data_IF_930505509428
#
_entry.id   IF_930505509428
#
_cell.length_a   1.000
_cell.length_b   1.000
_cell.length_c   1.000
_cell.angle_alpha   90.00
_cell.angle_beta   90.00
_cell.angle_gamma   90.00
#
_symmetry.space_group_name_H-M   'P 1'
#
loop_
_entity.id
_entity.type
_entity.pdbx_description
1 polymer ?
#
# COMPACT_ATOMS: atom_id res chain seq x y z
N UNK A 1 1.67 11.74 0.33
CA UNK A 1 1.65 10.96 -0.69
C UNK A 1 0.65 10.92 -2.13
N UNK A 2 -0.83 11.14 -1.27
CA UNK A 2 -2.03 10.77 -2.28
C UNK A 2 -1.88 12.34 -3.14
N UNK A 3 -2.21 13.17 -2.31
CA UNK A 3 -2.20 14.69 -2.58
C UNK A 3 -1.00 14.80 -4.09
N UNK A 4 0.01 14.73 -3.48
CA UNK A 4 1.39 14.66 -4.30
C UNK A 4 0.97 13.46 -5.79
N UNK A 5 0.07 12.80 -5.92
CA UNK A 5 -0.30 11.57 -7.05
C UNK A 5 -1.05 12.26 -7.54
N UNK A 6 -2.26 12.82 -7.02
CA UNK A 6 -3.35 13.46 -7.85
C UNK A 6 -2.96 14.67 -8.33
N UNK A 7 -1.95 15.69 -8.25
CA UNK A 7 -1.18 16.74 -8.70
C UNK A 7 -0.85 16.40 -9.90
N UNK A 8 -0.61 15.17 -10.21
CA UNK A 8 0.34 14.72 -10.87
C UNK A 8 -0.18 14.08 -12.50
N UNK A 9 -1.47 13.04 -11.61
CA UNK A 9 -1.52 12.44 -12.45
C UNK A 9 -3.04 12.37 -12.45
N UNK A 10 -3.99 11.84 -13.79
CA UNK A 10 -5.50 12.13 -13.76
C UNK A 10 -5.76 10.92 -13.02
N UNK A 11 -7.77 11.04 -12.31
CA UNK A 11 -8.68 9.91 -12.00
C UNK A 11 -7.93 8.55 -13.04
N UNK A 12 -7.98 9.03 -14.59
CA UNK A 12 -7.58 7.36 -15.69
C UNK A 12 -6.72 7.02 -15.22
N UNK A 13 -5.31 7.78 -14.75
CA UNK A 13 -3.99 6.92 -14.69
C UNK A 13 -3.84 6.71 -13.32
N UNK A 14 -4.58 7.03 -12.40
CA UNK A 14 -4.46 6.49 -11.14
C UNK A 14 -5.67 6.22 -10.16
N UNK A 15 -6.11 4.84 -9.60
CA UNK A 15 -6.78 4.79 -8.46
C UNK A 15 -6.40 4.38 -7.14
N UNK A 16 -7.44 4.87 -6.02
CA UNK A 16 -6.96 4.01 -5.25
C UNK A 16 -7.71 3.45 -4.21
N UNK A 17 -7.51 2.40 -3.71
CA UNK A 17 -8.10 1.73 -2.54
C UNK A 17 -7.56 2.65 -0.96
N UNK A 18 -8.31 2.67 -0.01
CA UNK A 18 -7.74 3.07 0.86
C UNK A 18 -8.83 2.40 2.01
N UNK A 19 -7.59 1.67 2.69
CA UNK A 19 -8.54 1.18 4.05
C UNK A 19 -8.33 1.89 5.09
N UNK A 20 -9.25 2.41 5.47
CA UNK A 20 -9.52 3.05 6.80
C UNK A 20 -9.97 2.96 7.90
N UNK A 21 -10.17 1.39 8.78
CA UNK A 21 -10.66 0.81 9.53
C UNK A 21 -10.98 1.57 10.90
N UNK A 22 -10.31 3.38 11.10
CA UNK A 22 -10.55 3.64 12.60
C UNK A 22 -11.22 5.08 11.74
N UNK A 23 -11.81 4.98 11.01
CA UNK A 23 -12.52 6.75 10.26
C UNK A 23 -11.16 7.53 10.75
N UNK A 24 -10.22 7.48 10.21
CA UNK A 24 -8.98 8.55 10.69
C UNK A 24 -9.13 9.80 9.23
N UNK A 25 -10.14 10.22 9.16
CA UNK A 25 -10.64 11.16 8.14
C UNK A 25 -9.47 10.80 6.60
N UNK A 26 -8.83 9.96 6.82
CA UNK A 26 -8.47 9.65 5.27
C UNK A 26 -9.14 9.76 4.25
N UNK A 27 -10.37 9.82 4.09
CA UNK A 27 -11.40 9.92 3.60
C UNK A 27 -11.36 11.33 2.98
N UNK A 28 -11.02 12.38 3.72
CA UNK A 28 -10.48 13.69 3.08
C UNK A 28 -8.86 14.44 2.12
N UNK A 29 -8.41 13.10 2.12
CA UNK A 29 -7.23 12.97 1.58
C UNK A 29 -7.03 13.01 -0.18
N UNK A 30 -8.17 12.54 -0.64
CA UNK A 30 -8.80 12.37 -1.88
C UNK A 30 -9.85 11.96 -2.47
N UNK A 31 -9.78 13.08 -3.63
CA UNK A 31 -11.40 13.32 -4.52
C UNK A 31 -11.84 11.76 -4.67
N UNK A 32 -13.25 11.44 -4.35
CA UNK A 32 -14.04 10.42 -5.08
C UNK A 32 -13.86 10.19 -6.90
N UNK A 33 -13.20 10.67 -7.37
CA UNK A 33 -12.91 10.77 -8.85
C UNK A 33 -11.79 9.29 -8.57
N UNK A 34 -10.88 9.62 -7.99
CA UNK A 34 -9.36 8.58 -7.59
C UNK A 34 -10.20 7.44 -6.97
N UNK A 35 -10.91 7.91 -6.08
CA UNK A 35 -11.46 6.09 -5.54
C UNK A 35 -11.77 5.10 -6.69
N UNK A 36 -11.35 3.80 -6.71
CA UNK A 36 -11.24 2.71 -7.36
C UNK A 36 -13.23 2.45 -7.55
N UNK A 37 -13.96 2.24 -8.19
CA UNK A 37 -15.08 1.92 -8.08
C UNK A 37 -15.79 0.72 -9.18
N UNK A 38 -16.29 -0.22 -8.54
CA UNK A 38 -16.55 -1.00 -8.98
C UNK A 38 -17.97 -1.96 -8.64
N UNK A 39 -18.71 -2.58 -9.46
CA UNK A 39 -19.87 -3.15 -9.40
C UNK A 39 -19.78 -5.15 -8.60
N UNK A 40 -20.13 -5.16 -7.82
CA UNK A 40 -20.32 -6.67 -6.48
C UNK A 40 -20.98 -7.33 -7.69
N UNK A 41 -20.71 -8.72 -7.47
CA UNK A 41 -21.75 -10.12 -7.58
C UNK A 41 -23.40 -9.46 -7.94
N UNK A 42 -23.77 -8.54 -7.11
CA UNK A 42 -25.51 -8.35 -6.91
C UNK A 42 -25.92 -6.87 -7.46
N UNK A 43 -24.86 -6.61 -8.54
CA UNK A 43 -24.84 -5.56 -8.75
C UNK A 43 -25.20 -4.18 -8.37
N UNK A 44 -24.01 -3.91 -6.88
CA UNK A 44 -24.14 -2.68 -6.33
C UNK A 44 -22.90 -2.37 -6.45
N UNK A 45 -23.01 -0.84 -7.06
CA UNK A 45 -21.63 -0.03 -7.03
C UNK A 45 -20.98 0.42 -5.81
N UNK A 46 -19.44 -0.10 -5.52
CA UNK A 46 -18.67 -0.25 -4.70
C UNK A 46 -17.80 0.91 -4.80
N UNK A 47 -17.33 1.77 -3.47
CA UNK A 47 -16.71 2.27 -3.96
C UNK A 47 -14.69 1.50 -2.81
N UNK A 48 -13.74 2.45 -3.29
CA UNK A 48 -12.22 2.05 -3.07
C UNK A 48 -11.88 2.46 -1.46
N UNK A 49 -13.20 2.88 -1.01
CA UNK A 49 -12.87 3.12 0.24
C UNK A 49 -13.51 2.29 1.74
N UNK A 50 -12.72 1.42 2.36
CA UNK A 50 -13.19 0.48 2.99
C UNK A 50 -13.63 0.79 4.58
N UNK A 51 -14.10 1.06 5.38
CA UNK A 51 -14.48 1.48 6.60
C UNK A 51 -14.91 0.46 7.46
N UNK A 52 -14.66 -0.57 7.36
CA UNK A 52 -14.96 -2.01 7.85
C UNK A 52 -14.53 -2.93 7.42
N UNK A 53 -14.38 -4.48 8.17
CA UNK A 53 -13.47 -5.42 7.75
C UNK A 53 -14.65 -6.11 6.89
N UNK A 54 -15.72 -6.21 6.85
CA UNK A 54 -16.66 -6.85 6.06
C UNK A 54 -16.32 -6.38 4.88
N UNK A 55 -16.39 -5.51 4.04
CA UNK A 55 -16.04 -4.60 2.79
C UNK A 55 -14.52 -4.95 2.76
N UNK A 56 -13.90 -4.93 3.67
CA UNK A 56 -12.40 -5.58 2.79
C UNK A 56 -12.22 -6.69 2.22
N UNK A 57 -13.09 -7.98 3.22
CA UNK A 57 -12.70 -8.98 2.21
C UNK A 57 -13.66 -8.92 0.87
N UNK A 58 -14.60 -8.39 0.95
CA UNK A 58 -15.36 -8.02 -0.77
C UNK A 58 -14.17 -7.83 -1.56
N UNK A 59 -13.83 -6.36 -1.04
CA UNK A 59 -12.79 -5.30 -1.81
C UNK A 59 -11.61 -6.00 -1.97
N UNK A 60 -11.06 -6.82 -1.15
CA UNK A 60 -9.61 -7.78 -1.90
C UNK A 60 -10.21 -8.39 -1.99
N UNK A 61 -11.03 -9.30 -2.46
CA UNK A 61 -11.61 -10.53 -3.52
C UNK A 61 -11.75 -10.10 -4.88
N UNK A 62 -12.81 -8.66 -5.08
CA UNK A 62 -12.80 -7.74 -6.39
C UNK A 62 -11.40 -7.64 -6.93
N UNK A 63 -10.85 -7.27 -6.25
CA UNK A 63 -9.13 -6.53 -6.81
C UNK A 63 -8.45 -7.46 -7.08
N UNK A 64 -8.74 -9.02 -6.35
CA UNK A 64 -7.30 -9.99 -6.91
C UNK A 64 -8.19 -10.27 -8.31
N UNK A 65 -9.20 -10.32 -8.75
CA UNK A 65 -10.14 -10.81 -9.65
C UNK A 65 -10.13 -10.01 -10.39
N UNK A 66 -9.55 -8.61 -10.37
CA UNK A 66 -9.16 -7.43 -11.41
C UNK A 66 -7.67 -7.27 -11.55
N UNK A 67 -7.01 -8.02 -10.53
CA UNK A 67 -5.45 -7.94 -11.19
C UNK A 67 -5.31 -9.23 -11.86
N UNK A 68 -6.40 -10.48 -11.99
CA UNK A 68 -6.16 -11.84 -12.48
C UNK A 68 -6.03 -11.33 -14.24
N UNK A 69 -6.89 -10.18 -14.43
CA UNK A 69 -7.41 -9.76 -15.50
C UNK A 69 -6.17 -9.30 -16.40
N UNK A 70 -5.33 -8.66 -15.42
CA UNK A 70 -4.70 -7.99 -15.97
C UNK A 70 -2.86 -8.96 -15.96
N UNK A 71 -3.01 -10.24 -15.41
CA UNK A 71 -1.86 -11.20 -16.19
C UNK A 71 -1.65 -11.05 -17.67
N UNK A 72 -0.55 -11.42 -18.28
CA UNK A 72 -0.52 -11.73 -19.76
C UNK A 72 -1.15 -13.71 -19.46
N UNK A 73 -2.08 -13.70 -20.28
CA UNK A 73 -2.63 -14.85 -20.87
C UNK A 73 -1.89 -15.76 -22.00
N UNK A 74 -0.80 -15.70 -22.02
CA UNK A 74 0.17 -16.06 -23.01
C UNK A 74 1.67 -16.02 -23.27
N UNK A 75 2.14 -15.66 -24.47
CA UNK A 75 3.56 -15.23 -24.61
C UNK A 75 3.30 -13.35 -25.44
N UNK A 76 4.20 -12.95 -24.22
CA UNK A 76 4.31 -11.31 -24.02
C UNK A 76 5.61 -11.36 -25.10
N UNK A 77 5.88 -10.60 -25.89
CA UNK A 77 7.27 -10.59 -26.33
C UNK A 77 7.76 -9.45 -25.27
N UNK A 78 9.22 -9.27 -25.14
CA UNK A 78 9.93 -8.30 -24.47
C UNK A 78 9.60 -6.67 -24.40
N UNK A 79 9.09 -6.64 -25.88
CA UNK A 79 8.39 -4.82 -25.89
C UNK A 79 7.14 -4.86 -25.54
N UNK A 80 5.75 -5.96 -25.45
CA UNK A 80 4.83 -5.56 -25.20
C UNK A 80 5.11 -6.13 -23.40
N UNK A 81 5.94 -6.64 -22.68
CA UNK A 81 6.40 -6.55 -21.50
C UNK A 81 6.59 -5.26 -20.66
N UNK A 82 7.44 -4.41 -21.66
CA UNK A 82 7.88 -3.39 -21.52
C UNK A 82 6.66 -2.02 -21.39
N UNK A 83 6.32 -2.44 -21.98
CA UNK A 83 5.05 -1.07 -22.07
C UNK A 83 3.61 -1.58 -21.92
N UNK A 84 3.51 -2.61 -21.48
CA UNK A 84 2.53 -3.55 -20.71
C UNK A 84 1.31 -3.32 -21.44
N UNK A 85 1.22 -3.57 -22.80
CA UNK A 85 0.20 -3.20 -24.01
C UNK A 85 -1.26 -3.97 -23.80
N UNK A 86 -1.02 -5.38 -23.27
CA UNK A 86 -2.15 -6.51 -22.70
C UNK A 86 -2.77 -5.51 -21.98
N UNK A 87 -2.94 -5.07 -21.70
CA UNK A 87 -4.33 -4.13 -20.05
C UNK A 87 -3.79 -2.81 -20.62
N UNK A 88 -5.42 -2.12 -20.10
CA UNK A 88 -5.04 -0.31 -20.11
C UNK A 88 -6.36 -0.30 -19.08
N UNK A 89 -5.49 0.14 -17.96
CA UNK A 89 -6.29 1.21 -16.80
C UNK A 89 -5.28 1.96 -16.39
N UNK A 90 -5.74 2.17 -15.02
CA UNK A 90 -4.69 3.40 -14.29
C UNK A 90 -4.59 2.32 -13.39
N UNK A 91 -2.99 2.68 -12.45
CA UNK A 91 -2.09 2.00 -11.64
C UNK A 91 -3.09 2.22 -10.09
N UNK A 92 -3.09 0.80 -9.43
CA UNK A 92 -3.81 0.88 -8.79
C UNK A 92 -2.92 1.40 -7.56
N UNK A 93 -3.16 1.95 -6.36
CA UNK A 93 -2.65 2.21 -5.14
C UNK A 93 -3.35 1.56 -3.86
N UNK A 94 -2.94 0.80 -2.96
CA UNK A 94 -3.43 0.22 -1.91
C UNK A 94 -2.80 0.95 -0.97
N UNK A 95 -3.75 1.85 -0.13
CA UNK A 95 -3.21 1.96 0.90
C UNK A 95 -3.85 1.58 2.49
N UNK A 96 -2.91 0.98 3.34
CA UNK A 96 -3.46 0.67 4.48
C UNK A 96 -3.33 0.81 5.90
N UNK A 97 -3.71 1.46 7.44
CA UNK A 97 -2.96 1.03 8.23
C UNK A 97 -3.69 0.12 8.97
N UNK A 98 -2.36 -0.89 9.32
CA UNK A 98 -2.68 -1.98 10.25
C UNK A 98 -2.33 -1.81 11.69
N UNK A 99 -3.78 -2.22 12.39
CA UNK A 99 -3.56 -2.10 14.14
C UNK A 99 -3.24 -3.19 14.72
N UNK A 100 -2.56 -3.00 15.91
CA UNK A 100 -2.38 -4.07 16.66
C UNK A 100 -4.08 -5.05 17.24
N UNK A 101 -3.99 -6.02 17.02
CA UNK A 101 -4.84 -7.39 16.85
C UNK A 101 -5.22 -8.21 15.52
N UNK A 102 -5.01 -6.98 14.21
CA UNK A 102 -5.37 -7.44 13.35
C UNK A 102 -4.67 -8.52 12.49
N UNK A 103 -3.63 -9.03 13.50
CA UNK A 103 -3.30 -10.13 13.43
C UNK A 103 -4.07 -11.62 13.23
N UNK A 104 -5.36 -11.73 13.42
CA UNK A 104 -6.29 -12.50 13.71
C UNK A 104 -7.06 -12.88 12.19
N UNK A 105 -6.00 -11.82 11.24
CA UNK A 105 -6.56 -12.23 9.78
C UNK A 105 -5.79 -11.91 8.67
N UNK A 106 -4.15 -12.08 8.88
CA UNK A 106 -3.35 -12.16 7.74
C UNK A 106 -4.03 -13.07 6.30
N UNK A 107 -5.25 -13.70 6.33
CA UNK A 107 -5.61 -14.39 5.41
C UNK A 107 -7.01 -13.26 4.44
N UNK A 108 -6.86 -12.49 4.49
CA UNK A 108 -7.85 -11.16 4.19
C UNK A 108 -6.83 -11.05 2.76
N UNK A 109 -5.89 -10.95 3.00
CA UNK A 109 -4.46 -10.33 2.18
C UNK A 109 -4.36 -11.27 1.10
N UNK A 110 -4.59 -12.26 1.37
CA UNK A 110 -4.04 -13.27 1.17
C UNK A 110 -4.17 -13.91 -0.27
N UNK A 111 -5.25 -12.98 -1.09
CA UNK A 111 -5.60 -13.30 -2.58
C UNK A 111 -5.28 -12.84 -3.54
N UNK A 112 -4.40 -11.21 -2.78
CA UNK A 112 -3.26 -10.52 -3.58
C UNK A 112 -1.82 -10.81 -3.68
N UNK A 113 -1.55 -12.49 -2.58
CA UNK A 113 0.01 -12.50 -2.88
C UNK A 113 0.06 -12.87 -3.77
N UNK A 114 0.00 -13.62 -4.88
CA UNK A 114 0.20 -14.14 -6.39
C UNK A 114 0.45 -12.80 -7.00
N UNK A 115 -0.10 -11.66 -6.88
CA UNK A 115 0.35 -10.43 -7.76
C UNK A 115 1.76 -9.64 -7.23
N UNK A 116 1.98 -9.72 -6.47
CA UNK A 116 2.98 -8.97 -5.46
C UNK A 116 4.54 -9.47 -6.56
N UNK A 117 4.84 -10.51 -6.93
CA UNK A 117 6.42 -10.71 -7.64
C UNK A 117 6.11 -10.11 -9.03
N UNK A 118 4.69 -9.96 -9.58
CA UNK A 118 4.56 -9.17 -10.79
C UNK A 118 3.78 -7.91 -10.51
N UNK A 119 3.73 -6.83 -9.29
CA UNK A 119 3.76 -6.04 -9.27
C UNK A 119 3.41 -4.95 -10.21
N UNK A 120 4.95 -4.43 -10.72
CA UNK A 120 4.82 -3.62 -11.70
C UNK A 120 4.05 -4.06 -13.21
N UNK A 121 4.21 -5.44 -13.27
CA UNK A 121 3.63 -5.57 -14.68
C UNK A 121 1.85 -5.88 -14.26
N UNK A 122 1.68 -5.75 -13.35
CA UNK A 122 -0.23 -5.70 -12.87
C UNK A 122 -0.43 -4.26 -12.84
N UNK A 123 0.09 -3.22 -12.55
CA UNK A 123 0.40 -1.70 -12.33
C UNK A 123 -0.72 -1.87 -10.65
N UNK A 124 -0.13 -2.69 -9.45
CA UNK A 124 -0.26 -2.60 -8.42
C UNK A 124 0.86 -2.08 -7.44
N UNK A 125 0.37 -1.01 -6.59
CA UNK A 125 1.37 -0.35 -5.84
C UNK A 125 0.53 -0.59 -4.03
N UNK A 126 1.09 -0.81 -2.66
CA UNK A 126 1.26 -1.40 -1.77
C UNK A 126 1.59 -0.38 -0.80
N UNK A 127 0.83 0.82 -0.12
CA UNK A 127 1.49 1.70 0.68
C UNK A 127 0.95 0.92 2.13
N UNK A 128 1.53 0.85 2.97
CA UNK A 128 1.19 -0.20 3.99
C UNK A 128 2.11 0.96 5.49
N UNK A 129 1.12 1.40 6.53
CA UNK A 129 1.79 2.14 7.59
C UNK A 129 0.96 1.39 8.63
N UNK A 130 2.15 0.66 10.15
CA UNK A 130 1.74 0.02 11.00
C UNK A 130 2.30 0.39 12.18
N UNK A 131 2.36 0.19 13.35
CA UNK A 131 2.95 0.51 14.87
C UNK A 131 3.65 -0.37 14.19
N UNK A 132 5.00 0.18 14.97
CA UNK A 132 6.25 -0.70 15.22
C UNK A 132 6.33 -2.25 16.05
N UNK A 133 5.16 -1.86 16.84
CA UNK A 133 5.40 -3.41 17.43
C UNK A 133 4.91 -4.54 16.30
N UNK A 134 3.95 -4.10 15.69
CA UNK A 134 3.34 -4.42 14.78
C UNK A 134 3.71 -5.09 13.19
N UNK A 135 5.49 -3.96 12.78
CA UNK A 135 5.70 -4.38 11.55
C UNK A 135 6.89 -5.47 12.28
N UNK A 136 7.79 -5.56 13.01
CA UNK A 136 8.41 -6.45 13.88
C UNK A 136 7.94 -8.09 13.64
N UNK A 137 6.63 -8.18 13.88
CA UNK A 137 6.31 -9.74 13.46
C UNK A 137 5.36 -9.79 12.60
N UNK A 138 5.16 -8.92 11.51
CA UNK A 138 4.74 -9.04 10.15
C UNK A 138 5.53 -9.13 9.25
N UNK A 139 7.09 -8.79 10.02
CA UNK A 139 8.11 -8.53 8.82
C UNK A 139 9.58 -9.41 9.54
N UNK A 140 9.52 -10.59 10.27
CA UNK A 140 10.62 -11.08 10.55
C UNK A 140 11.82 -10.87 9.94
N UNK A 141 12.83 -10.72 10.77
CA UNK A 141 14.56 -10.41 10.31
C UNK A 141 14.59 -11.23 8.73
N UNK A 142 15.08 -10.51 7.74
CA UNK A 142 15.52 -11.07 6.72
C UNK A 142 14.62 -10.83 5.47
N UNK A 143 12.99 -10.43 5.49
CA UNK A 143 11.76 -10.49 5.09
C UNK A 143 11.73 -8.41 4.62
N UNK A 144 11.93 -7.97 5.48
CA UNK A 144 11.68 -6.49 5.22
C UNK A 144 13.36 -6.34 4.25
N UNK A 145 14.48 -7.12 4.21
CA UNK A 145 15.77 -7.11 3.53
C UNK A 145 15.20 -7.63 2.36
N UNK A 146 14.91 -8.80 2.63
CA UNK A 146 14.57 -9.50 0.83
C UNK A 146 13.41 -8.75 -0.13
N UNK A 147 12.16 -8.22 0.57
CA UNK A 147 11.06 -7.09 -0.32
C UNK A 147 12.38 -5.90 -0.55
N UNK A 148 13.39 -5.42 0.49
CA UNK A 148 13.76 -4.32 -0.07
C UNK A 148 14.54 -4.68 -1.08
N UNK A 149 16.04 -5.56 -0.91
CA UNK A 149 16.69 -6.64 -2.06
C UNK A 149 16.01 -6.58 -3.36
N UNK A 150 15.07 -7.40 -2.76
CA UNK A 150 14.56 -8.02 -4.37
C UNK A 150 13.45 -7.55 -5.31
N UNK A 151 12.31 -6.26 -4.21
CA UNK A 151 11.18 -5.78 -4.38
C UNK A 151 11.71 -4.37 -4.72
N UNK A 152 12.68 -3.51 -4.72
CA UNK A 152 13.04 -1.76 -4.43
C UNK A 152 12.17 -1.58 -3.63
N UNK A 153 11.59 -2.32 -2.47
CA UNK A 153 10.20 -1.35 -1.44
C UNK A 153 11.56 -0.39 -0.37
N UNK A 154 10.51 0.92 -0.52
CA UNK A 154 10.85 1.35 0.54
C UNK A 154 10.30 1.64 1.85
N UNK A 155 11.19 1.69 2.47
CA UNK A 155 10.86 1.45 4.12
C UNK A 155 11.15 2.93 4.99
N UNK A 156 10.42 3.28 5.40
CA UNK A 156 10.41 4.26 6.65
C UNK A 156 10.54 4.32 7.95
N UNK A 157 10.85 4.15 8.88
CA UNK A 157 11.16 4.08 10.22
C UNK A 157 11.17 4.79 10.77
N UNK A 158 9.95 5.54 11.41
CA UNK A 158 9.65 6.77 12.15
C UNK A 158 9.86 6.56 13.62
N UNK A 159 9.47 7.22 15.10
CA UNK A 159 9.77 7.39 16.50
C UNK A 159 9.19 5.41 16.64
N UNK A 160 9.95 5.28 17.49
CA UNK A 160 10.26 3.98 18.50
C UNK A 160 11.26 3.40 19.27
N UNK A 161 11.41 2.29 20.15
CA UNK A 161 11.86 2.24 21.30
C UNK A 161 12.71 1.23 20.31
N UNK A 162 14.53 0.95 20.90
CA UNK A 162 14.93 0.32 20.30
C UNK A 162 14.92 -1.29 20.87
N UNK A 163 14.45 -1.25 21.97
CA UNK A 163 13.72 -2.82 22.29
C UNK A 163 11.96 -3.04 21.49
N UNK A 164 11.78 -2.22 20.60
CA UNK A 164 10.73 -2.48 19.62
C UNK A 164 10.98 -2.51 18.30
N UNK A 165 12.19 -2.70 17.83
CA UNK A 165 12.23 -2.68 16.40
C UNK A 165 13.40 -3.15 16.16
N UNK A 166 13.36 -5.03 16.21
CA UNK A 166 14.27 -6.19 15.98
C UNK A 166 14.57 -6.33 14.97
N UNK A 167 14.32 -6.18 13.61
CA UNK A 167 13.90 -6.03 12.34
C UNK A 167 14.79 -4.48 12.04
N UNK A 168 14.34 -3.80 12.53
CA UNK A 168 15.16 -2.26 12.21
C UNK A 168 16.10 -2.00 12.84
N UNK A 169 17.79 -2.25 12.68
CA UNK A 169 18.67 -1.59 13.63
C UNK A 169 18.56 -0.03 13.63
N UNK A 170 18.01 0.89 12.52
CA UNK A 170 17.96 1.86 12.27
C UNK A 170 17.15 2.54 13.68
N UNK A 171 16.23 1.69 14.31
CA UNK A 171 15.48 2.31 15.16
C UNK A 171 15.93 2.68 15.90
N UNK A 172 16.16 3.86 16.59
CA UNK A 172 16.95 4.71 17.06
C UNK A 172 16.83 6.03 17.66
N UNK A 173 16.19 5.76 18.67
CA UNK A 173 15.40 6.48 19.81
C UNK A 173 14.27 7.65 19.82
N UNK A 174 13.59 8.15 20.57
CA UNK A 174 12.43 8.92 20.85
C UNK A 174 13.14 10.01 19.12
N UNK A 175 11.86 9.88 18.68
CA UNK A 175 12.40 11.17 17.33
C UNK A 175 11.24 12.22 17.11
N UNK A 176 11.04 13.46 16.78
CA UNK A 176 10.32 13.80 16.12
C UNK A 176 9.21 13.60 15.70
N UNK A 177 8.20 14.03 15.70
CA UNK A 177 7.17 13.84 14.76
C UNK A 177 7.20 14.27 13.40
N UNK A 178 7.00 12.96 12.27
CA UNK A 178 7.29 13.42 10.90
C UNK A 178 8.97 12.98 10.83
N UNK A 179 9.64 13.01 11.60
CA UNK A 179 11.54 12.36 11.54
C UNK A 179 11.36 10.86 11.50
N UNK A 180 12.04 10.59 10.61
CA UNK A 180 12.75 9.07 10.56
C UNK A 180 13.33 8.39 9.76
N UNK A 181 14.28 7.63 9.48
CA UNK A 181 15.20 6.28 8.91
C UNK A 181 14.84 5.95 7.40
N UNK A 182 14.67 6.54 6.18
CA UNK A 182 14.25 6.12 5.23
C UNK A 182 15.35 5.08 4.67
N UNK A 183 14.98 3.78 4.23
CA UNK A 183 16.01 2.52 3.92
C UNK A 183 15.09 2.52 2.23
N UNK A 184 15.72 2.73 1.22
CA UNK A 184 15.97 2.42 -0.33
C UNK A 184 16.87 1.95 -0.82
N UNK A 185 16.63 0.78 -1.47
CA UNK A 185 17.43 0.13 -2.51
C UNK A 185 19.18 -0.25 -1.33
N UNK A 186 19.17 -0.27 -0.01
CA UNK A 186 19.81 -0.54 0.73
C UNK A 186 20.90 0.88 1.09
N UNK A 187 20.55 1.73 0.67
CA UNK A 187 20.95 3.35 1.24
C UNK A 187 19.82 3.70 2.23
N UNK A 188 20.54 4.30 3.49
CA UNK A 188 19.82 4.55 4.54
C UNK A 188 19.90 6.23 4.71
N UNK A 189 18.82 6.98 4.96
CA UNK A 189 18.91 8.51 5.07
C UNK A 189 17.92 8.63 6.18
N UNK A 190 18.41 9.54 7.13
CA UNK A 190 17.65 10.27 8.02
C UNK A 190 16.47 11.63 6.91
N UNK A 191 15.04 11.62 7.09
CA UNK A 191 14.29 12.52 6.63
C UNK A 191 13.73 13.00 7.65
N UNK A 192 12.82 13.73 7.01
CA UNK A 192 11.48 14.76 7.12
C UNK A 192 10.79 14.47 7.09
N UNK A 193 9.43 13.81 7.12
CA UNK A 193 8.14 13.65 6.67
C UNK A 193 7.54 15.21 6.13
N UNK A 194 7.26 15.32 5.20
CA UNK A 194 5.66 16.84 4.90
C UNK A 194 5.01 16.96 5.82
N UNK A 195 4.34 17.43 6.64
CA UNK A 195 3.41 17.91 7.23
C UNK A 195 2.01 18.32 5.86
N UNK A 196 0.68 17.63 5.77
CA UNK A 196 -0.08 18.27 5.09
C UNK A 196 -1.44 18.57 6.50
N UNK A 197 -1.51 19.88 6.19
CA UNK A 197 -2.14 20.71 7.62
C UNK A 197 -3.73 20.38 7.52
N UNK A 198 -4.02 19.65 6.51
CA UNK A 198 -5.31 19.46 6.51
C UNK A 198 -5.51 18.33 7.56
N UNK A 199 -4.82 17.29 7.80
CA UNK A 199 -4.74 16.34 8.58
C UNK A 199 -3.92 16.80 10.09
N UNK A 200 -3.55 17.65 10.17
CA UNK A 200 -3.39 17.98 11.80
C UNK A 200 -3.81 19.09 12.66
N UNK A 201 -4.82 19.81 12.06
CA UNK A 201 -5.96 20.25 12.84
C UNK A 201 -7.39 19.62 13.78
N UNK A 202 -6.62 18.43 14.26
CA UNK A 202 -7.75 17.48 14.93
C UNK A 202 -6.97 17.24 16.06
#
# INVERSE_FOLDING_TARGET
MMKSLTARYSPHEVKFLVVDLKSSRLLDAVDEDYLLRWEDQQGRERSGLILNSSELEIGVHAIANGMANRQASGEVTREQRRNRSWWRAGNLHLRRRLRDGEQRRPSVFAPLAPFWGSAEQVGVHSVVACPIAVANRCCPRGVADEAQQRRRAATLVMDGSKNMARSSPECGSPAPAGRGVLSFAGELQTIQTPVVPELENT
#
